data_IF_632348270883
#
_entry.id   IF_632348270883
#
_cell.length_a   1.000
_cell.length_b   1.000
_cell.length_c   1.000
_cell.angle_alpha   90.00
_cell.angle_beta   90.00
_cell.angle_gamma   90.00
#
_symmetry.space_group_name_H-M   'P 1'
#
loop_
_entity.id
_entity.type
_entity.pdbx_description
1 polymer ?
#
# COMPACT_ATOMS: atom_id res chain seq x y z
N UNK A 1 13.12 -12.54 -27.13
CA UNK A 1 13.09 -11.52 -25.90
C UNK A 1 12.32 -12.00 -25.05
N UNK A 2 11.94 -12.08 -23.89
CA UNK A 2 10.84 -12.46 -23.03
C UNK A 2 10.03 -11.44 -23.10
N UNK A 3 8.27 -12.08 -22.66
CA UNK A 3 7.33 -10.86 -22.56
C UNK A 3 6.83 -11.22 -20.92
N UNK A 4 7.14 -10.10 -20.58
CA UNK A 4 6.79 -9.77 -18.97
C UNK A 4 5.29 -9.12 -19.00
N UNK A 5 4.30 -9.35 -18.40
CA UNK A 5 3.09 -9.18 -18.18
C UNK A 5 2.99 -8.37 -16.60
N UNK A 6 2.50 -6.70 -16.72
CA UNK A 6 2.34 -6.29 -15.28
C UNK A 6 0.95 -6.21 -14.81
N UNK A 7 0.46 -6.76 -13.82
CA UNK A 7 -1.22 -6.26 -13.23
C UNK A 7 -0.72 -5.61 -12.00
N UNK A 8 -0.61 -4.23 -12.31
CA UNK A 8 -0.60 -3.17 -11.81
C UNK A 8 -1.21 -1.92 -11.55
N UNK A 9 -1.66 -1.57 -10.12
CA UNK A 9 -2.03 -0.69 -9.41
C UNK A 9 -1.50 0.94 -10.00
N UNK A 10 -1.93 1.22 -11.56
CA UNK A 10 -0.50 2.49 -11.94
C UNK A 10 -1.11 3.31 -11.33
N UNK A 11 -2.37 4.09 -10.62
CA UNK A 11 -2.70 5.12 -9.92
C UNK A 11 -2.18 5.63 -8.55
N UNK A 12 -0.92 4.54 -7.92
CA UNK A 12 -1.06 4.72 -7.07
C UNK A 12 1.22 5.33 -7.20
N UNK A 13 1.40 5.91 -6.37
CA UNK A 13 3.23 6.03 -6.13
C UNK A 13 3.59 5.24 -5.76
N UNK A 14 3.25 3.95 -5.36
CA UNK A 14 4.12 2.40 -5.12
C UNK A 14 3.89 1.74 -6.84
N UNK A 15 3.12 1.46 -7.25
CA UNK A 15 3.15 1.31 -8.73
C UNK A 15 3.68 1.88 -9.31
N UNK A 16 4.09 3.40 -9.91
CA UNK A 16 5.19 3.73 -10.37
C UNK A 16 6.08 3.62 -9.93
N UNK A 17 6.76 3.42 -8.40
CA UNK A 17 7.69 3.24 -8.09
C UNK A 17 8.54 1.79 -8.35
N UNK A 18 7.22 0.88 -8.23
CA UNK A 18 7.59 -0.85 -8.83
C UNK A 18 8.05 -0.57 -10.45
N UNK A 19 7.38 -0.04 -11.31
CA UNK A 19 7.31 0.24 -11.92
C UNK A 19 8.88 0.89 -12.72
N UNK A 20 8.96 1.97 -12.42
CA UNK A 20 10.77 2.80 -12.45
C UNK A 20 11.70 1.45 -11.98
N UNK A 21 11.34 0.51 -11.12
CA UNK A 21 12.23 -0.31 -10.42
C UNK A 21 12.27 -1.37 -11.84
N UNK A 22 11.38 -1.58 -12.31
CA UNK A 22 11.34 -2.93 -13.58
C UNK A 22 12.41 -1.94 -14.77
N UNK A 23 11.75 -0.80 -15.14
CA UNK A 23 12.34 -0.42 -16.11
C UNK A 23 13.66 -0.24 -15.83
N UNK A 24 14.40 0.20 -14.65
CA UNK A 24 16.12 0.18 -14.36
C UNK A 24 16.25 -1.14 -14.55
N UNK A 25 15.97 -1.80 -13.93
CA UNK A 25 16.47 -3.04 -14.10
C UNK A 25 16.40 -3.85 -15.60
N UNK A 26 15.23 -3.69 -16.48
CA UNK A 26 15.19 -4.05 -17.97
C UNK A 26 16.44 -3.82 -18.65
N UNK A 27 16.90 -2.30 -18.30
CA UNK A 27 17.61 -1.32 -18.77
C UNK A 27 19.18 -1.78 -18.38
N UNK A 28 19.34 -2.53 -17.74
CA UNK A 28 20.56 -2.56 -17.26
C UNK A 28 20.85 -3.95 -17.64
N UNK A 29 20.02 -5.45 -18.07
CA UNK A 29 20.07 -6.57 -17.76
C UNK A 29 20.25 -7.41 -19.20
N UNK A 30 18.33 -7.09 -19.35
CA UNK A 30 17.87 -7.82 -21.09
C UNK A 30 16.94 -7.22 -21.38
N UNK A 31 16.58 -6.24 -22.69
CA UNK A 31 15.37 -6.20 -22.42
C UNK A 31 13.89 -7.32 -22.84
N UNK A 32 12.98 -6.47 -21.88
CA UNK A 32 11.36 -7.82 -21.44
C UNK A 32 10.99 -6.79 -22.69
N UNK A 33 10.03 -7.12 -23.39
CA UNK A 33 8.37 -6.51 -23.35
C UNK A 33 7.72 -6.22 -22.10
N UNK A 34 7.28 -5.44 -22.02
CA UNK A 34 6.31 -5.20 -20.56
C UNK A 34 5.07 -4.65 -21.30
N UNK A 35 3.98 -5.81 -21.03
CA UNK A 35 2.54 -6.07 -21.16
C UNK A 35 1.89 -5.02 -20.32
N UNK A 36 1.30 -3.95 -19.91
CA UNK A 36 0.43 -3.71 -18.87
C UNK A 36 -0.91 -4.37 -19.34
N UNK A 37 -1.45 -4.67 -18.41
CA UNK A 37 -2.75 -5.22 -17.85
C UNK A 37 -3.41 -4.06 -16.97
N UNK A 38 -4.57 -3.67 -17.56
CA UNK A 38 -5.28 -2.50 -17.00
C UNK A 38 -6.71 -3.42 -16.11
N UNK A 39 -6.28 -3.54 -14.97
CA UNK A 39 -7.67 -3.94 -14.54
C UNK A 39 -7.27 -5.43 -13.71
N UNK A 40 -8.27 -6.29 -12.93
CA UNK A 40 -8.23 -7.67 -13.01
C UNK A 40 -8.63 -8.59 -13.42
N UNK A 41 -9.21 -7.88 -14.80
CA UNK A 41 -10.15 -8.91 -15.87
C UNK A 41 -9.06 -8.75 -17.27
N UNK A 42 -7.94 -9.58 -17.36
CA UNK A 42 -7.35 -9.86 -18.40
C UNK A 42 -7.78 -10.75 -19.87
N UNK A 43 -9.14 -10.40 -19.79
CA UNK A 43 -10.28 -10.68 -20.34
C UNK A 43 -11.06 -9.56 -21.53
N UNK A 44 -10.35 -8.50 -20.84
CA UNK A 44 -11.07 -7.26 -21.59
C UNK A 44 -10.21 -6.92 -22.74
N UNK A 45 -11.80 -7.59 -24.11
CA UNK A 45 -11.37 -7.32 -24.97
C UNK A 45 -10.14 -7.88 -25.77
N UNK A 46 -10.60 -8.92 -26.69
CA UNK A 46 -9.83 -9.56 -27.46
C UNK A 46 -8.53 -10.62 -26.95
N UNK A 47 -8.11 -10.92 -25.55
CA UNK A 47 -7.36 -11.58 -24.84
C UNK A 47 -6.01 -11.32 -25.64
N UNK A 48 -5.21 -11.13 -24.17
CA UNK A 48 -3.27 -11.82 -24.65
C UNK A 48 -2.76 -13.02 -25.56
N UNK A 49 -3.13 -12.63 -26.68
CA UNK A 49 -2.47 -13.99 -27.85
C UNK A 49 -0.94 -13.95 -27.74
N UNK A 50 -0.33 -13.40 -26.85
CA UNK A 50 1.56 -13.53 -26.86
C UNK A 50 1.35 -14.03 -25.66
N UNK A 51 2.37 -14.97 -25.81
CA UNK A 51 3.26 -15.67 -24.89
C UNK A 51 3.90 -14.62 -23.65
N UNK A 52 3.19 -15.23 -22.57
CA UNK A 52 3.74 -14.49 -21.58
C UNK A 52 4.95 -15.41 -20.70
N UNK A 53 6.04 -15.01 -20.57
CA UNK A 53 7.04 -15.65 -19.91
C UNK A 53 7.40 -15.40 -18.55
N UNK A 54 6.61 -14.45 -17.89
CA UNK A 54 5.98 -14.23 -16.74
C UNK A 54 5.53 -12.84 -16.18
N UNK A 55 4.49 -12.68 -15.21
CA UNK A 55 4.04 -12.14 -14.42
C UNK A 55 4.35 -11.38 -13.35
N UNK A 56 3.93 -10.02 -13.03
CA UNK A 56 4.56 -8.84 -12.13
C UNK A 56 2.98 -8.79 -11.08
N UNK A 57 2.51 -8.85 -10.14
CA UNK A 57 1.05 -8.44 -10.18
C UNK A 57 0.99 -8.11 -8.55
N UNK A 58 -0.22 -6.73 -8.55
CA UNK A 58 -0.85 -7.43 -6.88
C UNK A 58 -1.97 -8.52 -7.02
N UNK A 59 -1.57 -9.05 -6.44
CA UNK A 59 -2.40 -10.07 -5.58
C UNK A 59 -3.37 -9.73 -4.73
N UNK A 60 -4.15 -9.26 -5.37
CA UNK A 60 -6.06 -9.42 -4.57
C UNK A 60 -6.20 -10.50 -3.69
N UNK A 61 -6.22 -11.43 -4.06
CA UNK A 61 -6.40 -12.67 -3.33
C UNK A 61 -6.52 -13.78 -4.41
N UNK A 62 -6.71 -15.02 -3.58
CA UNK A 62 -6.67 -16.24 -4.15
C UNK A 62 -7.51 -16.94 -5.77
N UNK A 63 -8.43 -15.86 -5.62
CA UNK A 63 -9.14 -16.15 -7.15
C UNK A 63 -8.51 -15.63 -8.12
N UNK A 64 -7.76 -14.64 -8.04
CA UNK A 64 -6.67 -13.85 -8.98
C UNK A 64 -5.71 -14.40 -9.43
N UNK A 65 -4.92 -14.84 -8.56
CA UNK A 65 -3.56 -16.03 -8.73
C UNK A 65 -3.98 -17.00 -9.55
N UNK A 66 -5.33 -17.93 -9.73
CA UNK A 66 -5.91 -19.00 -9.74
C UNK A 66 -6.30 -18.24 -11.44
N UNK A 67 -6.67 -16.97 -11.38
CA UNK A 67 -7.57 -17.23 -12.59
C UNK A 67 -6.02 -16.32 -13.50
N UNK A 68 -5.24 -15.47 -13.32
CA UNK A 68 -3.83 -15.71 -13.84
C UNK A 68 -2.89 -17.22 -14.31
N UNK A 69 -3.40 -18.11 -13.50
CA UNK A 69 -2.76 -19.67 -13.29
C UNK A 69 -3.34 -19.98 -14.95
N UNK A 70 -4.78 -19.74 -14.67
CA UNK A 70 -5.52 -20.73 -15.88
C UNK A 70 -5.61 -20.12 -17.23
N UNK A 71 -4.83 -18.79 -16.89
CA UNK A 71 -5.38 -18.08 -18.63
C UNK A 71 -3.44 -18.28 -18.92
N UNK A 72 -2.47 -18.25 -18.02
CA UNK A 72 -1.02 -18.45 -18.40
C UNK A 72 -0.61 -19.59 -18.57
N UNK A 73 -0.98 -20.22 -17.68
CA UNK A 73 -0.91 -21.70 -17.35
C UNK A 73 0.00 -21.83 -16.31
N UNK A 74 0.35 -22.84 -15.58
CA UNK A 74 0.84 -23.43 -14.53
C UNK A 74 2.34 -23.10 -14.51
N UNK A 75 2.59 -23.56 -15.63
CA UNK A 75 4.40 -22.94 -15.72
C UNK A 75 4.82 -21.51 -15.44
N UNK A 76 3.90 -20.32 -15.91
CA UNK A 76 4.38 -18.86 -16.02
C UNK A 76 4.79 -18.17 -14.82
N UNK A 77 5.73 -18.03 -14.48
CA UNK A 77 6.19 -17.39 -12.96
C UNK A 77 5.34 -16.17 -12.76
N UNK A 78 4.74 -16.01 -11.10
CA UNK A 78 3.99 -15.39 -11.06
C UNK A 78 4.75 -14.56 -9.65
N UNK A 79 5.17 -13.50 -9.62
CA UNK A 79 5.38 -12.67 -8.52
C UNK A 79 4.48 -11.72 -7.95
N UNK A 80 4.06 -11.68 -6.60
CA UNK A 80 3.31 -10.22 -6.11
C UNK A 80 4.06 -9.57 -5.66
N UNK A 81 3.92 -8.19 -5.96
CA UNK A 81 3.48 -7.23 -4.98
C UNK A 81 3.15 -6.33 -4.71
N UNK A 82 2.26 -7.04 -4.16
CA UNK A 82 0.44 -6.17 -3.40
C UNK A 82 0.81 -6.08 -1.75
N UNK A 83 1.39 -7.44 -1.40
CA UNK A 83 1.24 -7.47 -0.02
C UNK A 83 -0.30 -7.55 0.46
N UNK A 84 -1.23 -7.87 -0.55
CA UNK A 84 -2.36 -7.85 -0.01
C UNK A 84 -3.29 -9.35 0.63
N UNK A 85 -3.24 -10.26 -0.13
CA UNK A 85 -3.09 -11.70 0.03
C UNK A 85 -1.65 -12.42 0.03
N UNK A 86 -1.47 -13.15 0.92
CA UNK A 86 -0.38 -14.20 0.95
C UNK A 86 -0.73 -15.82 0.69
N UNK A 87 -0.21 -16.04 -0.19
CA UNK A 87 -0.06 -17.24 -0.95
C UNK A 87 1.13 -17.69 -1.38
N UNK A 88 1.67 -18.76 -0.43
CA UNK A 88 2.71 -19.85 -0.26
C UNK A 88 3.28 -20.01 -1.62
N UNK A 89 2.26 -20.54 -2.56
CA UNK A 89 3.01 -20.63 -4.05
C UNK A 89 2.89 -19.63 -5.07
N UNK A 90 2.89 -19.05 -4.69
CA UNK A 90 3.51 -17.49 -5.36
C UNK A 90 4.41 -16.59 -4.37
N UNK A 91 5.65 -16.75 -5.33
CA UNK A 91 7.06 -16.22 -4.66
C UNK A 91 6.59 -14.20 -4.80
N UNK A 92 6.76 -13.49 -3.54
CA UNK A 92 6.59 -12.03 -2.95
C UNK A 92 7.84 -11.53 -2.63
N UNK A 93 7.58 -9.97 -3.45
CA UNK A 93 8.35 -8.77 -3.09
C UNK A 93 7.67 -7.68 -2.47
N UNK A 94 8.28 -7.42 -0.96
CA UNK A 94 7.29 -6.76 -0.40
C UNK A 94 8.24 -5.67 -0.13
N UNK A 95 7.55 -4.75 0.48
CA UNK A 95 7.89 -3.71 1.93
C UNK A 95 7.85 -4.57 2.77
N UNK A 96 8.89 -4.46 3.82
CA UNK A 96 8.43 -4.82 5.17
C UNK A 96 7.78 -4.10 5.94
N UNK A 97 6.59 -4.27 6.19
CA UNK A 97 4.95 -2.96 6.40
C UNK A 97 4.87 -3.35 8.10
N UNK A 98 5.42 -4.34 8.63
CA UNK A 98 5.55 -4.24 10.41
C UNK A 98 6.61 -2.96 10.40
N UNK A 99 7.72 -3.19 9.76
CA UNK A 99 8.79 -1.84 9.82
C UNK A 99 8.16 -0.78 9.76
N UNK A 100 7.85 -0.46 8.55
CA UNK A 100 6.92 1.00 7.97
C UNK A 100 5.95 0.99 9.54
N UNK A 101 5.63 0.25 10.09
CA UNK A 101 4.67 0.82 10.63
C UNK A 101 5.20 1.02 12.02
N UNK A 102 6.16 0.26 12.47
CA UNK A 102 7.13 1.11 13.99
C UNK A 102 7.76 1.94 13.44
N UNK A 103 8.33 2.15 12.44
CA UNK A 103 8.86 3.44 11.77
C UNK A 103 8.11 5.05 12.45
N UNK A 104 7.18 4.83 11.85
CA UNK A 104 5.84 5.78 11.99
C UNK A 104 5.40 5.85 13.34
N UNK A 105 5.33 4.95 13.97
CA UNK A 105 5.01 5.21 15.23
C UNK A 105 6.63 6.30 16.36
N UNK A 106 7.61 5.38 15.75
CA UNK A 106 8.95 5.79 16.66
C UNK A 106 8.86 7.16 15.94
N UNK A 107 8.81 7.95 14.79
CA UNK A 107 8.61 9.20 13.83
C UNK A 107 8.03 10.17 15.00
N UNK A 108 6.73 9.74 15.59
CA UNK A 108 5.70 10.40 16.76
C UNK A 108 6.25 10.71 17.96
N UNK A 109 6.97 9.60 18.36
CA UNK A 109 7.82 9.68 19.80
C UNK A 109 9.05 10.70 20.01
N UNK A 110 9.67 10.33 18.92
CA UNK A 110 10.87 11.23 18.99
C UNK A 110 10.51 12.85 18.99
N UNK A 111 9.25 12.83 18.68
CA UNK A 111 9.02 14.19 18.31
C UNK A 111 8.29 14.64 19.39
N UNK A 112 8.21 13.98 20.37
CA UNK A 112 7.06 13.92 21.96
C UNK A 112 5.81 13.76 21.93
N UNK A 113 5.61 12.90 21.39
CA UNK A 113 3.96 12.90 20.94
C UNK A 113 3.75 11.17 22.13
N UNK A 114 3.15 11.57 22.89
CA UNK A 114 2.72 10.29 23.95
C UNK A 114 1.27 9.67 23.41
N UNK A 115 0.29 10.06 22.98
CA UNK A 115 -1.04 9.65 22.78
C UNK A 115 -0.99 9.38 21.38
N UNK A 116 -0.97 8.18 20.85
CA UNK A 116 -0.82 7.46 19.54
C UNK A 116 -1.98 7.09 19.23
N UNK A 117 -2.48 7.58 18.01
CA UNK A 117 -3.60 6.17 17.25
C UNK A 117 -3.30 5.79 15.75
N UNK A 118 -3.96 4.70 15.74
CA UNK A 118 -3.78 4.27 14.15
C UNK A 118 -4.76 4.19 13.49
N UNK A 119 -5.42 4.58 12.55
CA UNK A 119 -6.22 3.77 11.42
C UNK A 119 -5.74 3.76 10.38
N UNK A 120 -6.05 2.04 9.75
CA UNK A 120 -5.58 1.73 8.73
C UNK A 120 -6.98 1.42 8.31
N UNK A 121 -7.30 1.76 6.63
CA UNK A 121 -8.19 0.96 6.03
C UNK A 121 -7.68 -0.60 5.58
N UNK A 122 -9.00 -1.63 6.26
CA UNK A 122 -8.80 -2.93 6.31
C UNK A 122 -8.59 -3.62 5.06
N UNK A 123 -7.48 -3.12 4.25
CA UNK A 123 -7.10 -3.59 2.93
C UNK A 123 -5.75 -4.79 2.93
N UNK A 124 -6.14 -6.11 2.92
CA UNK A 124 -4.91 -6.83 3.16
C UNK A 124 -4.16 -7.21 4.22
N UNK A 125 -3.14 -8.20 3.66
CA UNK A 125 -1.95 -8.09 4.95
C UNK A 125 -1.12 -6.96 5.14
N UNK A 126 -0.88 -6.20 3.97
CA UNK A 126 -0.40 -4.75 4.11
C UNK A 126 -0.14 -3.78 5.05
N UNK A 127 -1.97 -3.65 5.67
CA UNK A 127 -2.49 -2.58 6.29
C UNK A 127 -2.12 -3.76 7.94
N UNK A 128 -3.10 -4.54 7.67
CA UNK A 128 -2.60 -5.42 9.17
C UNK A 128 -1.02 -4.91 9.61
N UNK A 129 0.12 -5.61 8.94
CA UNK A 129 1.19 -5.70 9.44
C UNK A 129 1.86 -4.05 9.92
N UNK A 130 1.44 -3.32 9.26
CA UNK A 130 1.65 -1.87 9.85
C UNK A 130 1.17 -1.14 10.46
N UNK A 131 -0.51 -1.75 10.79
CA UNK A 131 -0.86 -1.19 12.05
C UNK A 131 -0.40 -1.90 13.32
N UNK A 132 -0.05 -3.33 13.02
CA UNK A 132 0.59 -4.43 14.16
C UNK A 132 2.00 -3.61 14.94
N UNK A 133 2.26 -3.18 13.59
CA UNK A 133 4.24 -2.51 13.86
C UNK A 133 4.17 -1.37 14.79
N UNK A 134 2.98 -0.32 14.24
CA UNK A 134 2.78 0.94 15.09
C UNK A 134 2.57 0.82 16.28
N UNK A 135 1.30 0.11 16.86
CA UNK A 135 0.77 -0.58 17.81
C UNK A 135 1.97 -1.11 18.71
N UNK A 136 2.75 -1.98 18.90
CA UNK A 136 3.51 -2.59 19.02
C UNK A 136 4.37 -1.33 19.38
N UNK A 137 4.99 -0.54 18.71
CA UNK A 137 6.20 0.68 19.00
C UNK A 137 5.48 1.32 19.89
N UNK A 138 4.13 1.87 19.31
CA UNK A 138 3.18 2.91 20.64
C UNK A 138 3.49 2.69 22.23
N UNK A 139 2.67 0.86 22.17
CA UNK A 139 2.76 0.44 23.33
C UNK A 139 3.62 0.26 24.49
N UNK A 140 5.00 -0.14 23.63
CA UNK A 140 6.62 -0.20 24.17
C UNK A 140 6.50 1.26 24.94
N UNK A 141 5.94 2.12 24.58
CA UNK A 141 6.60 3.58 25.64
C UNK A 141 5.19 4.78 26.20
N UNK A 142 4.19 4.06 25.80
CA UNK A 142 2.85 4.58 26.36
C UNK A 142 2.87 4.13 27.67
N UNK A 143 1.94 5.27 28.69
CA UNK A 143 1.68 4.42 30.43
C UNK A 143 0.96 3.52 29.56
N UNK A 144 0.40 2.32 30.84
CA UNK A 144 -0.18 1.57 31.28
C UNK A 144 -2.08 1.65 30.55
N UNK A 145 -2.81 3.07 29.67
CA UNK A 145 -3.67 3.07 30.16
C UNK A 145 -4.38 3.88 29.26
N UNK A 146 -3.76 3.98 28.02
CA UNK A 146 -4.68 4.82 27.14
C UNK A 146 -5.55 3.06 26.68
N UNK A 147 -7.17 3.47 26.44
CA UNK A 147 -7.90 2.08 25.87
C UNK A 147 -7.60 1.93 24.68
N UNK A 148 -6.88 0.30 24.13
CA UNK A 148 -7.07 -0.25 22.93
C UNK A 148 -8.33 0.34 22.34
N UNK A 149 -8.48 1.33 20.86
CA UNK A 149 -9.90 1.60 20.37
C UNK A 149 -10.21 0.28 19.92
N UNK A 150 -11.35 -0.27 19.97
CA UNK A 150 -11.01 -1.91 19.44
C UNK A 150 -11.33 -1.46 18.01
N UNK A 151 -10.97 -2.75 17.06
CA UNK A 151 -11.55 -2.12 15.73
C UNK A 151 -13.25 -2.43 15.73
N UNK A 152 -13.76 -1.33 15.09
CA UNK A 152 -15.16 -1.23 15.10
C UNK A 152 -15.44 -2.05 13.79
N UNK A 153 -15.98 -3.19 14.01
CA UNK A 153 -16.59 -3.59 12.71
C UNK A 153 -17.76 -3.65 12.04
N UNK A 154 -18.29 -2.12 12.10
CA UNK A 154 -19.82 -1.82 12.27
C UNK A 154 -19.57 -1.13 10.51
N UNK A 155 -20.09 -1.82 9.34
CA UNK A 155 -20.29 -0.60 8.08
C UNK A 155 -20.91 0.46 8.58
N UNK A 156 -20.83 1.01 7.51
CA UNK A 156 -20.66 2.39 7.56
C UNK A 156 -22.52 2.81 7.35
N UNK A 157 -23.36 2.74 8.20
CA UNK A 157 -24.47 3.19 7.84
C UNK A 157 -24.80 4.97 7.82
N UNK A 158 -25.57 5.35 7.29
CA UNK A 158 -25.32 6.98 7.31
C UNK A 158 -26.16 7.23 8.60
N UNK A 159 -25.35 7.91 9.32
CA UNK A 159 -25.91 8.06 10.46
C UNK A 159 -24.89 8.47 11.66
N UNK A 160 -24.14 9.64 11.62
CA UNK A 160 -23.22 9.43 12.99
C UNK A 160 -23.75 10.08 14.25
N UNK A 161 -23.70 8.93 15.10
CA UNK A 161 -23.02 8.68 16.80
C UNK A 161 -22.03 8.01 17.25
N UNK A 162 -20.12 8.84 16.88
CA UNK A 162 -19.46 8.92 17.58
C UNK A 162 -19.44 9.64 18.69
N UNK A 163 -19.33 9.03 19.56
CA UNK A 163 -19.26 9.59 21.04
C UNK A 163 -17.96 10.40 20.83
N UNK A 164 -18.25 11.50 20.92
CA UNK A 164 -17.00 12.72 21.12
C UNK A 164 -16.71 12.63 22.85
N UNK A 165 -14.84 12.47 22.90
CA UNK A 165 -14.75 13.07 24.23
C UNK A 165 -13.74 13.73 23.57
N UNK A 166 -14.07 15.60 23.84
CA UNK A 166 -13.31 16.63 23.14
C UNK A 166 -11.96 16.03 23.72
N UNK A 167 -10.40 16.38 23.05
CA UNK A 167 -9.50 16.50 23.51
C UNK A 167 -8.80 15.76 22.41
N UNK A 168 -7.52 16.14 22.11
CA UNK A 168 -6.49 15.62 20.87
C UNK A 168 -6.60 15.23 19.42
N UNK A 169 -6.19 16.33 18.60
CA UNK A 169 -6.45 16.50 17.22
C UNK A 169 -5.76 14.97 16.52
N UNK A 170 -6.26 14.48 16.13
CA UNK A 170 -5.90 13.07 14.97
C UNK A 170 -5.44 13.86 13.84
N UNK A 171 -3.82 13.63 13.94
CA UNK A 171 -3.02 13.39 12.61
C UNK A 171 -2.29 12.40 11.84
N UNK A 172 -2.76 12.30 10.52
CA UNK A 172 -2.14 11.64 9.91
C UNK A 172 -1.61 12.03 8.57
N UNK A 173 -0.16 12.00 8.71
CA UNK A 173 0.09 13.49 7.21
C UNK A 173 0.57 12.41 6.00
N UNK A 174 -0.14 13.04 5.06
CA UNK A 174 0.14 12.74 3.68
C UNK A 174 0.96 13.97 3.11
N UNK A 175 2.14 13.51 2.29
CA UNK A 175 3.18 15.05 2.12
C UNK A 175 2.74 14.97 0.37
N UNK A 176 1.71 15.38 -0.21
CA UNK A 176 1.74 16.01 -1.46
C UNK A 176 2.60 16.80 -1.33
N UNK A 177 3.34 16.57 -2.36
CA UNK A 177 5.04 17.65 -2.54
C UNK A 177 4.47 18.74 -3.31
N UNK A 178 3.19 18.27 -4.11
CA UNK A 178 2.99 19.39 -5.59
C UNK A 178 2.06 20.29 -4.99
N UNK A 179 0.86 20.03 -3.92
CA UNK A 179 0.28 20.82 -3.19
C UNK A 179 0.65 21.63 -2.41
N UNK A 180 1.93 21.14 -1.35
CA UNK A 180 3.04 21.85 -0.63
C UNK A 180 3.23 22.83 -1.69
N UNK A 181 3.91 22.54 -2.56
CA UNK A 181 4.66 23.64 -3.62
C UNK A 181 3.86 24.37 -4.15
N UNK A 182 2.45 24.00 -4.30
CA UNK A 182 1.53 24.72 -4.75
C UNK A 182 0.30 25.75 -3.93
N UNK A 183 0.82 26.01 -2.47
CA UNK A 183 -0.28 26.27 -1.97
C UNK A 183 -0.21 27.53 -1.64
N UNK A 184 0.70 28.50 -2.41
CA UNK A 184 0.63 29.73 -2.60
C UNK A 184 -0.65 31.00 -3.72
N UNK A 185 -0.74 29.24 -4.29
CA UNK A 185 -1.53 29.47 -5.49
C UNK A 185 -3.27 28.61 -5.28
N UNK A 186 -3.16 27.73 -4.30
CA UNK A 186 -4.35 26.55 -3.82
C UNK A 186 -4.95 27.57 -2.82
N UNK A 187 -4.17 28.58 -1.94
CA UNK A 187 -4.59 29.15 -0.79
C UNK A 187 -5.15 28.41 0.38
N UNK A 188 -4.02 28.81 1.35
CA UNK A 188 -4.10 27.91 2.34
C UNK A 188 -5.34 27.59 3.52
N UNK A 189 -5.92 29.04 3.05
CA UNK A 189 -7.17 28.91 3.71
C UNK A 189 -8.40 27.95 3.20
N UNK A 190 -8.43 27.99 1.61
CA UNK A 190 -9.22 26.48 1.01
C UNK A 190 -9.00 25.03 1.31
N UNK A 191 -7.87 25.26 1.60
CA UNK A 191 -7.03 23.39 2.16
C UNK A 191 -8.63 22.84 3.09
N UNK A 192 -9.09 22.00 2.45
CA UNK A 192 -9.83 20.71 3.16
C UNK A 192 -9.31 19.84 3.50
N UNK A 193 -9.32 19.14 4.91
CA UNK A 193 -8.12 18.05 5.52
C UNK A 193 -9.86 16.40 5.27
N UNK A 194 -9.05 15.96 4.45
CA UNK A 194 -9.91 14.96 4.31
C UNK A 194 -9.11 13.59 4.24
N UNK A 195 -9.70 12.36 5.29
CA UNK A 195 -9.32 11.33 5.12
C UNK A 195 -9.75 10.29 3.71
N UNK A 196 -8.89 10.22 2.70
CA UNK A 196 -9.22 9.30 1.87
C UNK A 196 -8.27 8.29 2.21
N UNK A 197 -8.64 6.74 1.38
CA UNK A 197 -8.11 5.34 0.76
C UNK A 197 -6.78 5.72 0.51
N UNK A 198 -5.86 4.62 0.14
CA UNK A 198 -4.64 4.64 0.37
C UNK A 198 -3.60 4.97 -0.47
N UNK A 199 -3.20 6.42 0.14
CA UNK A 199 -2.00 6.74 -0.77
C UNK A 199 -0.66 7.41 0.23
N UNK A 200 0.40 6.57 0.58
CA UNK A 200 1.62 7.10 -0.17
C UNK A 200 2.30 8.83 0.57
N UNK A 201 2.88 8.61 1.51
CA UNK A 201 4.72 8.44 1.51
C UNK A 201 5.13 7.93 2.97
N UNK A 202 5.71 6.67 2.85
CA UNK A 202 6.56 6.88 3.86
C UNK A 202 8.23 6.47 3.17
N UNK A 203 8.63 7.12 2.77
CA UNK A 203 9.81 7.05 2.36
C UNK A 203 10.82 7.34 3.51
N UNK A 204 11.07 6.54 4.88
CA UNK A 204 11.91 6.78 5.90
C UNK A 204 13.31 7.02 4.85
N UNK A 205 14.42 8.11 5.24
CA UNK A 205 15.55 8.67 4.71
C UNK A 205 16.27 7.70 5.42
N UNK A 206 16.32 6.24 5.52
CA UNK A 206 17.15 5.67 6.41
C UNK A 206 17.03 3.94 6.30
N UNK A 207 15.75 3.65 5.40
CA UNK A 207 15.10 2.22 5.08
C UNK A 207 15.68 1.56 3.96
N UNK A 208 17.46 1.85 4.39
CA UNK A 208 18.55 1.10 3.01
C UNK A 208 19.26 1.17 3.54
N UNK A 209 19.82 1.11 5.04
CA UNK A 209 20.85 0.78 5.98
C UNK A 209 20.89 -0.72 6.58
#
# INVERSE_FOLDING_TARGET
MKTVLLNLIMGSSYGRGILRGIASYTHSHTPWILRNLVGDDPCLEGGIQTRIDGIIAHISDARHARRLRRMFGLRTPIVDVGNLCRLRAVPAVHSDDHQVGRMAAEHFLERGFRHLACYTYPIGWMSLEREAGFARRAAAVAPPSLPTLERGDQPWHEGLVGHKSATEQFASFQEDAHGVRLRDVIGVETLCWGSDYPHTESTFPRSRR
#
